data_IF_862842417535
#
_entry.id   IF_862842417535
#
_cell.length_a   1.000
_cell.length_b   1.000
_cell.length_c   1.000
_cell.angle_alpha   90.00
_cell.angle_beta   90.00
_cell.angle_gamma   90.00
#
_symmetry.space_group_name_H-M   'P 1'
#
loop_
_entity.id
_entity.type
_entity.pdbx_description
1 polymer ?
#
# COMPACT_ATOMS: atom_id res chain seq x y z
N UNK A 1 8.41 26.43 14.18
CA UNK A 1 8.31 24.61 13.80
C UNK A 1 6.97 24.33 13.92
N UNK A 2 6.66 23.45 12.71
CA UNK A 2 5.54 22.91 12.25
C UNK A 2 5.07 22.16 13.27
N UNK A 3 3.69 22.09 13.98
CA UNK A 3 3.48 20.78 14.86
C UNK A 3 3.07 19.68 14.02
N UNK A 4 3.77 18.76 15.03
CA UNK A 4 3.99 17.12 14.63
C UNK A 4 2.76 16.59 14.04
N UNK A 5 2.14 15.13 13.50
CA UNK A 5 0.99 14.89 12.91
C UNK A 5 0.54 14.15 14.33
N UNK A 6 1.34 13.39 15.08
CA UNK A 6 0.79 13.03 16.60
C UNK A 6 0.19 14.61 17.01
N UNK A 7 0.83 15.70 17.02
CA UNK A 7 0.76 16.71 18.19
C UNK A 7 -0.81 16.92 17.73
N UNK A 8 -0.89 17.37 16.59
CA UNK A 8 -2.08 17.15 15.46
C UNK A 8 -3.41 16.28 15.53
N UNK A 9 -3.22 15.49 16.19
CA UNK A 9 -3.97 14.18 16.49
C UNK A 9 -4.13 13.29 14.90
N UNK A 10 -3.72 13.41 14.08
CA UNK A 10 -3.91 12.96 12.83
C UNK A 10 -2.87 11.16 12.73
N UNK A 11 -2.71 10.44 14.14
CA UNK A 11 -1.96 9.25 14.04
C UNK A 11 -2.85 8.26 13.39
N UNK A 12 -4.38 8.20 13.24
CA UNK A 12 -5.22 7.35 12.50
C UNK A 12 -5.04 7.45 10.86
N UNK A 13 -4.50 8.49 10.54
CA UNK A 13 -4.58 8.99 8.96
C UNK A 13 -3.25 7.89 8.30
N UNK A 14 -2.72 7.56 8.99
CA UNK A 14 -1.17 6.37 9.23
C UNK A 14 -1.47 5.00 9.04
N UNK A 15 -1.48 4.24 8.13
CA UNK A 15 -0.97 2.99 8.41
C UNK A 15 0.59 2.24 7.85
N UNK A 16 1.01 1.26 8.49
CA UNK A 16 2.07 0.26 8.41
C UNK A 16 2.14 -0.92 8.24
N UNK A 17 2.67 -1.26 6.92
CA UNK A 17 2.56 -2.63 6.28
C UNK A 17 3.72 -2.84 7.26
N UNK A 18 3.52 -4.37 7.19
CA UNK A 18 4.33 -5.34 7.73
C UNK A 18 5.66 -5.42 6.67
N UNK A 19 6.77 -5.39 6.77
CA UNK A 19 7.78 -5.80 5.83
C UNK A 19 8.22 -6.91 5.19
N UNK A 20 7.44 -7.85 6.35
CA UNK A 20 7.39 -9.73 6.15
C UNK A 20 6.50 -10.13 4.91
N UNK A 21 4.93 -9.60 5.09
CA UNK A 21 4.28 -9.79 4.35
C UNK A 21 4.13 -9.29 2.72
N UNK A 22 5.12 -8.10 2.81
CA UNK A 22 4.79 -7.50 1.20
C UNK A 22 6.62 -7.36 0.74
N UNK A 23 7.41 -8.56 1.23
CA UNK A 23 8.36 -9.07 0.94
C UNK A 23 8.34 -10.06 0.03
N UNK A 24 9.16 -10.37 -0.93
CA UNK A 24 9.34 -11.70 -1.87
C UNK A 24 9.50 -13.40 -0.86
N UNK A 25 10.41 -13.13 -0.04
CA UNK A 25 11.63 -14.11 0.66
C UNK A 25 10.17 -14.48 1.90
N UNK A 26 9.74 -15.37 0.95
CA UNK A 26 9.27 -16.13 3.00
C UNK A 26 7.41 -15.89 2.54
N UNK A 27 6.81 -15.09 1.73
CA UNK A 27 5.76 -14.90 1.16
C UNK A 27 5.67 -15.42 -0.48
N UNK A 28 4.11 -16.31 -0.95
CA UNK A 28 3.74 -16.08 -2.15
C UNK A 28 3.58 -14.91 -3.07
N UNK A 29 3.48 -14.54 -3.97
CA UNK A 29 3.11 -13.23 -4.70
C UNK A 29 1.33 -13.37 -4.40
N UNK A 30 0.54 -14.69 -3.86
CA UNK A 30 -0.89 -14.34 -3.99
C UNK A 30 -1.30 -13.44 -2.26
N UNK A 31 -0.19 -13.98 -1.73
CA UNK A 31 -0.40 -14.15 0.40
C UNK A 31 -0.12 -12.72 0.19
N UNK A 32 0.80 -12.30 -0.40
CA UNK A 32 1.55 -10.64 -0.49
C UNK A 32 0.28 -9.77 -0.95
N UNK A 33 -0.13 -10.16 -2.37
CA UNK A 33 -1.43 -9.24 -2.18
C UNK A 33 -2.42 -9.45 -2.22
N UNK A 34 -2.80 -10.13 -1.64
CA UNK A 34 -4.08 -10.71 -0.49
C UNK A 34 -4.02 -10.16 0.70
N UNK A 35 -2.84 -9.95 1.26
CA UNK A 35 -2.95 -8.70 2.52
C UNK A 35 -2.69 -7.36 2.16
N UNK A 36 -2.43 -6.83 0.60
CA UNK A 36 -2.29 -5.60 0.77
C UNK A 36 -3.65 -5.40 0.40
N UNK A 37 -4.26 -5.89 -0.24
CA UNK A 37 -5.63 -6.01 -0.40
C UNK A 37 -7.00 -5.86 0.57
N UNK A 38 -6.63 -6.94 1.63
CA UNK A 38 -7.43 -7.01 2.60
C UNK A 38 -6.95 -5.60 3.54
N UNK A 39 -5.82 -5.10 3.65
CA UNK A 39 -5.20 -3.52 4.40
C UNK A 39 -5.89 -2.60 3.49
N UNK A 40 -5.99 -2.48 2.62
CA UNK A 40 -7.01 -1.36 1.75
C UNK A 40 -8.22 -1.58 1.89
N UNK A 41 -9.10 -2.36 1.70
CA UNK A 41 -10.64 -3.06 1.58
C UNK A 41 -11.20 -2.63 3.43
N UNK A 42 -10.30 -3.09 4.30
CA UNK A 42 -10.69 -3.35 5.94
C UNK A 42 -9.99 -2.32 6.35
N UNK A 43 -9.24 -1.51 6.24
CA UNK A 43 -8.54 -0.67 7.14
C UNK A 43 -9.10 0.69 6.81
N UNK A 44 -8.76 1.77 7.91
CA UNK A 44 -8.71 3.26 7.92
C UNK A 44 -7.87 3.98 7.58
N UNK A 45 -7.03 3.97 7.56
CA UNK A 45 -5.67 5.20 7.01
C UNK A 45 -5.71 5.53 5.63
N UNK A 46 -5.72 6.79 5.78
CA UNK A 46 -5.22 7.18 4.14
C UNK A 46 -4.42 6.69 3.47
N UNK A 47 -3.38 6.64 4.11
CA UNK A 47 -1.59 6.71 3.82
C UNK A 47 -1.33 5.52 4.50
N UNK A 48 -0.38 4.61 3.55
CA UNK A 48 0.11 3.70 4.17
C UNK A 48 1.74 3.67 3.79
N UNK A 49 2.12 3.03 4.69
CA UNK A 49 4.06 3.18 4.45
C UNK A 49 4.70 1.73 4.73
N UNK A 50 4.97 1.72 3.67
CA UNK A 50 5.78 -0.04 3.70
C UNK A 50 7.46 0.46 3.60
N UNK A 51 8.08 -0.54 4.57
CA UNK A 51 9.35 -0.82 4.42
C UNK A 51 9.64 -1.34 3.90
N UNK A 52 11.02 -2.27 2.92
CA UNK A 52 11.04 -3.50 1.93
C UNK A 52 12.11 -3.33 1.83
N UNK A 53 12.63 -4.63 1.79
CA UNK A 53 14.14 -4.71 1.16
C UNK A 53 13.97 -5.64 -0.03
N UNK A 54 15.34 -4.33 -0.87
CA UNK A 54 15.70 -5.21 -2.37
C UNK A 54 16.64 -4.68 -2.53
N UNK A 55 17.72 -5.71 -3.23
CA UNK A 55 19.42 -5.81 -3.01
C UNK A 55 19.94 -5.75 -1.98
N UNK A 56 19.28 -6.70 -0.76
CA UNK A 56 20.19 -6.04 0.42
C UNK A 56 20.24 -4.18 0.81
N UNK A 57 19.31 -3.75 0.19
CA UNK A 57 18.89 -2.43 0.17
C UNK A 57 16.84 -2.30 1.51
N UNK A 58 17.27 -1.03 2.20
CA UNK A 58 15.87 -0.78 2.42
C UNK A 58 15.22 0.39 1.60
N UNK A 59 13.63 0.07 0.97
CA UNK A 59 13.57 1.33 0.57
C UNK A 59 12.36 1.55 1.09
N UNK A 60 11.45 2.50 0.76
CA UNK A 60 10.09 2.41 1.38
C UNK A 60 9.14 2.79 0.10
N UNK A 61 7.76 2.64 0.19
CA UNK A 61 7.16 3.02 -0.53
C UNK A 61 5.48 3.91 0.35
N UNK A 62 4.69 4.55 -0.15
CA UNK A 62 3.70 5.16 -0.37
C UNK A 62 2.62 5.25 -0.81
N UNK A 63 1.76 4.37 -0.05
CA UNK A 63 0.04 4.39 -1.05
C UNK A 63 -1.00 5.28 -0.21
N UNK A 64 -1.29 5.69 -1.36
CA UNK A 64 -2.17 6.44 -1.37
C UNK A 64 -3.46 5.95 -1.79
N UNK A 65 -4.21 5.23 -1.26
CA UNK A 65 -5.58 3.77 -2.24
C UNK A 65 -6.46 4.83 -2.97
N UNK A 66 -7.46 5.87 -2.01
CA UNK A 66 -8.45 6.67 -2.13
C UNK A 66 -7.72 7.35 -3.88
N UNK A 67 -6.34 7.50 -4.03
CA UNK A 67 -6.03 8.84 -4.79
C UNK A 67 -5.27 8.23 -5.88
N UNK A 68 -5.08 6.26 -5.64
CA UNK A 68 -4.58 5.77 -6.66
C UNK A 68 -3.48 6.02 -7.17
N UNK A 69 -2.15 6.86 -5.54
CA UNK A 69 -0.79 7.24 -5.88
C UNK A 69 -0.09 6.28 -4.93
N UNK A 70 1.33 5.99 -6.01
CA UNK A 70 2.07 5.51 -5.07
C UNK A 70 3.65 5.78 -5.24
N UNK A 71 3.76 6.37 -4.61
CA UNK A 71 5.06 7.30 -4.08
C UNK A 71 6.21 6.33 -3.63
N UNK A 72 7.52 6.05 -4.47
CA UNK A 72 8.88 5.62 -3.81
C UNK A 72 9.70 6.09 -3.61
N UNK A 73 10.68 6.04 -2.16
CA UNK A 73 11.82 6.44 -1.69
C UNK A 73 12.92 4.96 -1.98
N UNK A 74 13.89 5.79 -2.36
CA UNK A 74 15.25 4.91 -2.09
C UNK A 74 16.58 6.40 -2.02
N UNK A 75 16.92 5.91 -0.65
CA UNK A 75 18.15 7.02 -0.42
C UNK A 75 19.80 6.53 -1.25
N UNK A 76 19.55 5.45 -2.33
CA UNK A 76 20.67 5.43 -2.90
C UNK A 76 20.02 5.49 -4.54
N UNK A 77 18.78 6.43 -4.88
CA UNK A 77 18.23 6.36 -6.15
C UNK A 77 17.82 5.46 -7.18
N UNK A 78 18.10 4.09 -6.36
CA UNK A 78 17.76 3.08 -7.23
C UNK A 78 16.32 2.96 -7.77
N UNK A 79 16.30 2.05 -8.87
CA UNK A 79 14.39 1.74 -9.22
C UNK A 79 13.87 1.23 -7.91
N UNK A 80 12.40 1.22 -8.16
CA UNK A 80 11.88 0.57 -7.03
C UNK A 80 11.94 -0.99 -7.74
N UNK A 81 11.14 -1.98 -6.63
CA UNK A 81 11.16 -3.14 -7.19
C UNK A 81 10.25 -3.40 -8.06
N UNK A 82 10.50 -4.29 -8.95
CA UNK A 82 8.87 -4.67 -10.11
C UNK A 82 7.87 -5.68 -9.23
N UNK A 83 8.05 -6.34 -8.52
CA UNK A 83 7.57 -7.42 -8.10
C UNK A 83 6.41 -6.87 -6.82
N UNK A 84 7.69 -6.04 -5.74
CA UNK A 84 6.21 -5.01 -5.13
C UNK A 84 5.81 -4.64 -5.96
N UNK A 85 5.85 -3.60 -6.79
CA UNK A 85 4.89 -2.44 -8.08
C UNK A 85 4.13 -3.25 -8.67
N UNK A 86 4.07 -4.77 -8.54
CA UNK A 86 3.25 -5.97 -9.55
C UNK A 86 1.97 -5.86 -8.27
N UNK A 87 2.73 -6.18 -7.11
CA UNK A 87 1.59 -6.52 -6.28
C UNK A 87 0.79 -5.51 -5.70
N UNK A 88 1.27 -4.30 -5.67
CA UNK A 88 0.75 -3.19 -5.57
C UNK A 88 -0.15 -2.42 -6.39
N UNK A 89 0.26 -2.48 -7.70
CA UNK A 89 -1.03 -2.61 -8.88
C UNK A 89 -2.16 -3.41 -9.03
N UNK A 90 -1.78 -4.52 -8.78
CA UNK A 90 -2.73 -5.72 -8.58
C UNK A 90 -4.00 -5.44 -7.54
N UNK A 91 -3.10 -5.40 -6.18
CA UNK A 91 -4.05 -4.89 -5.29
C UNK A 91 -5.00 -3.53 -5.61
N UNK A 92 -4.44 -2.71 -6.23
CA UNK A 92 -4.98 -1.30 -6.29
C UNK A 92 -6.56 -1.54 -7.44
N UNK A 93 -5.82 -2.39 -8.16
CA UNK A 93 -6.95 -2.42 -9.56
C UNK A 93 -7.90 -3.23 -8.94
N UNK A 94 -8.22 -4.05 -7.85
CA UNK A 94 -9.03 -4.71 -7.35
C UNK A 94 -9.83 -3.83 -6.43
N UNK A 95 -9.70 -3.26 -6.24
CA UNK A 95 -10.34 -2.13 -5.05
C UNK A 95 -11.29 -1.59 -6.02
N UNK A 96 -10.80 -0.81 -7.66
CA UNK A 96 -11.96 0.04 -8.66
C UNK A 96 -12.92 -0.86 -8.59
N UNK A 97 -12.71 -2.26 -9.10
CA UNK A 97 -13.98 -2.99 -9.23
C UNK A 97 -14.34 -3.41 -8.51
N UNK A 98 -14.06 -3.47 -7.15
CA UNK A 98 -15.30 -3.50 -5.91
C UNK A 98 -15.86 -2.22 -5.72
N UNK A 99 -15.53 -0.93 -5.85
CA UNK A 99 -16.19 0.14 -5.61
C UNK A 99 -17.29 0.18 -6.91
N UNK A 100 -17.13 -0.03 -7.84
CA UNK A 100 -17.62 0.26 -9.23
C UNK A 100 -18.75 -0.85 -9.36
N UNK A 101 -18.61 -2.42 -8.93
CA UNK A 101 -19.23 -3.47 -8.63
C UNK A 101 -20.55 -2.79 -7.48
N UNK A 102 -20.59 -2.08 -6.27
CA UNK A 102 -21.19 -1.29 -5.03
C UNK A 102 -21.83 -0.53 -6.09
N UNK A 103 -21.54 0.32 -7.05
CA UNK A 103 -22.47 1.68 -7.31
C UNK A 103 -22.93 0.52 -8.30
N UNK A 104 -22.95 -0.09 -8.43
CA UNK A 104 -24.50 -0.40 -9.54
C UNK A 104 -25.69 -0.60 -8.70
N UNK A 105 -26.88 0.19 -9.69
CA UNK A 105 -28.59 -0.23 -8.73
C UNK A 105 -28.98 -1.59 -9.17
N UNK A 106 -29.52 -2.37 -8.42
CA UNK A 106 -30.08 -3.31 -8.48
C UNK A 106 -31.05 -3.80 -9.78
N UNK A 107 -30.82 -4.08 -10.90
CA UNK A 107 -31.15 -4.34 -12.45
C UNK A 107 -32.77 -5.40 -11.69
N UNK A 108 -33.70 -3.70 -11.93
CA UNK A 108 -35.05 -3.78 -12.35
C UNK A 108 -36.04 -5.06 -13.18
#
# INVERSE_FOLDING_TARGET
MTETSMQAGNIDVYGFLEPQSIQRSGQSQFESENYIKNWMQNSKPDVYLGAYLNDAHWQMVVILPKENVVIWFCSLHNKPDNYLKGIINSALKGLDDTQQSKSKPPAR
#
